data_IF_279165743423
#
_entry.id   IF_279165743423
#
_cell.length_a   1.000
_cell.length_b   1.000
_cell.length_c   1.000
_cell.angle_alpha   90.00
_cell.angle_beta   90.00
_cell.angle_gamma   90.00
#
_symmetry.space_group_name_H-M   'P 1'
#
loop_
_entity.id
_entity.type
_entity.pdbx_description
1 polymer ?
#
# COMPACT_ATOMS: atom_id res chain seq x y z
N UNK A 1 -12.20 14.35 12.71
CA UNK A 1 -11.25 14.78 12.72
C UNK A 1 -10.43 14.27 11.46
N UNK A 2 -9.72 15.69 10.83
CA UNK A 2 -8.80 15.67 9.44
C UNK A 2 -7.86 14.36 9.56
N UNK A 3 -7.64 13.80 8.78
CA UNK A 3 -6.52 12.66 8.47
C UNK A 3 -5.07 13.68 8.47
N UNK A 4 -3.75 12.71 9.16
CA UNK A 4 -2.50 13.45 8.70
C UNK A 4 -2.74 12.73 7.21
N UNK A 5 -1.98 13.76 6.58
CA UNK A 5 -1.15 13.90 5.07
C UNK A 5 -0.07 15.00 5.07
N UNK A 6 0.85 14.25 4.27
CA UNK A 6 2.31 14.91 4.05
C UNK A 6 2.08 15.50 2.57
N UNK A 7 2.31 16.51 2.57
CA UNK A 7 2.51 17.04 0.86
C UNK A 7 3.93 17.75 0.79
N UNK A 8 4.60 17.12 -0.48
CA UNK A 8 5.92 17.38 -0.76
C UNK A 8 6.19 18.10 -2.29
N UNK A 9 5.41 18.13 -2.70
CA UNK A 9 4.81 18.75 -4.23
C UNK A 9 3.77 18.40 -4.71
N UNK A 10 3.53 19.42 -5.63
CA UNK A 10 2.04 19.54 -5.80
C UNK A 10 1.92 20.67 -7.41
N UNK A 11 1.32 20.35 -8.47
CA UNK A 11 1.21 20.95 -9.27
C UNK A 11 -0.01 20.60 -10.05
N UNK A 12 -0.86 21.93 -10.67
CA UNK A 12 -2.02 21.73 -11.53
C UNK A 12 -1.52 22.45 -13.03
N UNK A 13 -2.25 21.34 -14.03
CA UNK A 13 -1.72 21.73 -15.44
C UNK A 13 -3.27 21.80 -15.98
N UNK A 14 -3.70 22.79 -16.40
CA UNK A 14 -5.35 23.10 -17.27
C UNK A 14 -5.27 23.07 -18.95
N UNK A 15 -4.95 21.81 -18.77
CA UNK A 15 -5.03 21.00 -20.03
C UNK A 15 -4.83 19.24 -19.96
N UNK A 16 -4.82 18.32 -20.62
CA UNK A 16 -4.41 16.96 -20.71
C UNK A 16 -3.06 17.17 -21.07
N UNK A 17 -2.42 16.15 -20.43
CA UNK A 17 -0.74 16.14 -21.06
C UNK A 17 -1.26 14.61 -21.56
N UNK A 18 0.11 14.33 -22.62
CA UNK A 18 0.35 13.86 -23.20
C UNK A 18 0.74 12.21 -22.55
N UNK A 19 1.55 11.37 -22.82
CA UNK A 19 1.65 10.17 -22.32
C UNK A 19 3.06 10.69 -22.00
N UNK A 20 3.70 11.20 -22.59
CA UNK A 20 5.28 11.69 -22.53
C UNK A 20 5.71 12.34 -21.60
N UNK A 21 4.94 13.61 -21.50
CA UNK A 21 4.68 14.55 -20.41
C UNK A 21 4.54 14.25 -18.94
N UNK A 22 3.32 13.11 -18.92
CA UNK A 22 3.19 12.38 -18.38
C UNK A 22 4.08 11.85 -17.22
N UNK A 23 4.59 10.74 -17.96
CA UNK A 23 6.10 10.10 -17.58
C UNK A 23 7.19 11.27 -17.04
N UNK A 24 7.12 12.44 -18.01
CA UNK A 24 8.18 13.28 -17.67
C UNK A 24 7.78 13.87 -16.02
N UNK A 25 7.43 14.16 -15.82
CA UNK A 25 6.14 14.79 -14.67
C UNK A 25 6.97 14.12 -13.33
N UNK A 26 5.95 12.80 -13.81
CA UNK A 26 6.18 11.81 -12.85
C UNK A 26 7.37 11.31 -12.55
N UNK A 27 8.98 11.29 -13.43
CA UNK A 27 9.99 11.20 -13.08
C UNK A 27 10.31 12.60 -12.65
N UNK A 28 10.04 13.41 -12.52
CA UNK A 28 10.22 14.87 -11.86
C UNK A 28 9.26 14.76 -10.41
N UNK A 29 8.96 14.12 -10.36
CA UNK A 29 7.75 14.38 -8.69
C UNK A 29 8.69 13.09 -8.22
N UNK A 30 8.78 11.78 -8.58
CA UNK A 30 9.74 10.21 -8.33
C UNK A 30 11.32 11.01 -7.70
N UNK A 31 12.10 11.67 -8.54
CA UNK A 31 13.36 11.85 -8.56
C UNK A 31 13.69 13.26 -7.71
N UNK A 32 12.35 13.66 -7.68
CA UNK A 32 12.62 15.18 -6.66
C UNK A 32 13.33 16.09 -7.81
N UNK A 33 13.49 16.30 -8.85
CA UNK A 33 13.84 16.82 -9.74
C UNK A 33 13.00 18.35 -9.75
N UNK A 34 13.94 19.70 -10.51
CA UNK A 34 13.46 20.65 -10.55
C UNK A 34 12.31 20.52 -11.79
N UNK A 35 10.69 21.34 -11.71
CA UNK A 35 10.06 21.35 -13.02
C UNK A 35 10.77 21.89 -14.33
N UNK A 36 11.43 22.99 -14.35
CA UNK A 36 12.33 23.46 -15.56
C UNK A 36 13.33 22.94 -15.85
N UNK A 37 13.99 21.43 -15.19
CA UNK A 37 14.84 20.70 -15.10
C UNK A 37 14.59 19.74 -16.30
N UNK A 38 15.12 19.50 -17.50
CA UNK A 38 14.93 18.55 -18.23
C UNK A 38 15.15 17.21 -17.67
N UNK A 39 13.63 16.13 -17.85
CA UNK A 39 13.83 15.13 -17.48
C UNK A 39 14.61 14.07 -18.49
N UNK A 40 16.03 12.83 -17.94
CA UNK A 40 16.49 12.34 -19.04
C UNK A 40 15.59 11.01 -18.86
N UNK A 41 15.82 10.34 -20.08
CA UNK A 41 15.28 8.88 -20.91
C UNK A 41 15.40 8.12 -19.44
N UNK A 42 16.02 7.71 -18.57
CA UNK A 42 16.29 6.91 -17.53
C UNK A 42 15.82 7.37 -16.49
N UNK A 43 14.81 8.36 -16.66
CA UNK A 43 14.86 9.02 -15.16
C UNK A 43 12.76 9.28 -15.37
N UNK A 44 12.41 8.99 -16.72
CA UNK A 44 10.86 8.88 -17.07
C UNK A 44 10.59 8.05 -16.25
N UNK A 45 9.27 8.10 -15.66
CA UNK A 45 8.62 7.43 -14.66
C UNK A 45 7.26 6.89 -15.41
N UNK A 46 6.62 5.36 -16.03
CA UNK A 46 5.58 5.35 -16.34
C UNK A 46 4.86 5.07 -14.79
N UNK A 47 4.02 5.76 -14.66
CA UNK A 47 2.34 5.89 -13.62
C UNK A 47 1.69 4.59 -14.13
N UNK A 48 1.70 3.73 -12.81
CA UNK A 48 0.81 2.69 -13.03
C UNK A 48 -0.49 2.78 -13.34
N UNK A 49 -1.64 2.25 -13.95
CA UNK A 49 -2.99 2.74 -13.91
C UNK A 49 -3.56 2.36 -12.90
N UNK A 50 -4.77 3.08 -12.40
CA UNK A 50 -5.78 2.72 -11.10
C UNK A 50 -6.10 1.02 -11.78
N UNK A 51 -7.00 1.14 -12.52
CA UNK A 51 -7.84 0.16 -13.27
C UNK A 51 -6.61 -1.48 -13.49
N UNK A 52 -5.18 -1.17 -13.63
CA UNK A 52 -4.48 -2.36 -13.27
C UNK A 52 -4.39 -2.94 -12.05
N UNK A 53 -4.86 -3.06 -10.68
CA UNK A 53 -5.37 -2.87 -9.49
C UNK A 53 -6.28 -3.78 -9.70
N UNK A 54 -6.46 -5.32 -9.28
CA UNK A 54 -7.54 -6.11 -8.47
C UNK A 54 -7.59 -6.04 -7.27
N UNK A 55 -8.63 -5.26 -6.56
CA UNK A 55 -8.67 -4.95 -5.09
C UNK A 55 -9.97 -6.12 -4.66
N UNK A 56 -9.66 -6.81 -3.82
CA UNK A 56 -10.93 -7.59 -3.13
C UNK A 56 -11.13 -8.66 -4.32
N UNK A 57 -10.18 -9.08 -5.14
CA UNK A 57 -10.31 -10.29 -5.83
C UNK A 57 -8.98 -11.46 -5.51
N UNK A 58 -9.41 -12.39 -4.62
CA UNK A 58 -8.49 -13.27 -4.16
C UNK A 58 -7.78 -14.20 -5.46
N UNK A 59 -6.31 -14.15 -4.71
CA UNK A 59 -5.21 -14.92 -5.90
C UNK A 59 -5.64 -16.37 -6.19
N UNK A 60 -5.12 -17.10 -7.32
CA UNK A 60 -5.38 -18.28 -7.44
C UNK A 60 -4.41 -18.76 -6.37
N UNK A 61 -3.43 -18.64 -5.74
CA UNK A 61 -1.94 -19.29 -5.25
C UNK A 61 -2.40 -18.90 -3.80
N UNK A 62 -2.21 -19.91 -3.35
CA UNK A 62 -2.00 -19.84 -1.78
C UNK A 62 -1.41 -18.67 -0.84
N UNK A 63 -2.23 -17.94 -0.23
CA UNK A 63 -1.65 -16.43 0.64
C UNK A 63 -1.06 -16.73 1.97
N UNK A 64 0.35 -16.78 1.81
CA UNK A 64 1.40 -16.73 3.01
C UNK A 64 1.34 -16.07 4.07
N UNK A 65 1.36 -16.42 5.26
CA UNK A 65 1.48 -15.50 6.14
C UNK A 65 2.98 -15.98 6.75
N UNK A 66 4.40 -15.34 6.39
CA UNK A 66 5.51 -15.55 7.00
C UNK A 66 5.65 -15.00 8.84
N UNK A 67 6.02 -15.93 9.34
CA UNK A 67 6.80 -15.34 10.69
C UNK A 67 7.30 -16.30 11.65
N UNK A 68 7.59 -16.39 13.49
CA UNK A 68 8.44 -16.49 13.55
C UNK A 68 7.53 -17.93 14.20
N UNK A 69 7.96 -19.52 14.45
CA UNK A 69 6.86 -20.19 14.78
C UNK A 69 6.29 -19.33 16.51
N UNK A 70 6.75 -18.88 17.17
CA UNK A 70 5.98 -18.65 18.33
C UNK A 70 5.00 -17.99 18.08
N UNK A 71 4.67 -16.64 17.09
CA UNK A 71 3.99 -16.11 16.73
C UNK A 71 2.44 -16.95 16.39
N UNK A 72 2.88 -17.89 15.56
CA UNK A 72 2.22 -18.97 14.89
C UNK A 72 1.17 -19.79 15.80
N UNK A 73 2.00 -20.03 16.14
CA UNK A 73 1.72 -20.97 17.73
C UNK A 73 0.12 -20.27 18.24
N UNK A 74 0.80 -19.11 18.74
CA UNK A 74 0.20 -17.92 19.33
C UNK A 74 -0.96 -17.48 19.12
N UNK A 75 -1.10 -17.28 17.45
CA UNK A 75 -2.20 -17.19 16.70
C UNK A 75 -3.07 -18.50 16.58
N UNK A 76 -2.59 -19.36 16.35
CA UNK A 76 -3.60 -20.47 16.76
C UNK A 76 -4.11 -21.22 18.14
N UNK A 77 -3.46 -20.70 19.06
CA UNK A 77 -4.16 -20.98 20.28
C UNK A 77 -4.95 -20.01 20.83
N UNK A 78 -4.69 -18.93 20.54
CA UNK A 78 -5.62 -17.52 20.97
C UNK A 78 -6.08 -16.32 20.19
N UNK A 79 -5.64 -17.02 18.49
CA UNK A 79 -6.11 -15.89 17.78
C UNK A 79 -5.05 -14.46 17.36
N UNK A 80 -3.73 -14.10 18.40
CA UNK A 80 -3.18 -13.05 18.36
C UNK A 80 -2.66 -13.08 17.50
N UNK A 81 -2.91 -11.84 16.70
CA UNK A 81 -2.04 -11.08 15.44
C UNK A 81 -1.35 -9.88 15.61
N UNK A 82 -0.58 -9.26 14.78
CA UNK A 82 0.39 -8.17 14.52
C UNK A 82 -0.59 -7.66 13.59
N UNK A 83 -1.13 -6.37 13.74
CA UNK A 83 -1.26 -5.39 12.04
C UNK A 83 0.18 -4.24 12.88
N UNK A 84 0.29 -4.09 11.22
CA UNK A 84 1.59 -2.91 11.48
C UNK A 84 0.78 -1.69 10.88
N UNK A 85 1.61 -0.80 10.63
CA UNK A 85 1.43 0.91 10.06
C UNK A 85 2.57 0.80 9.28
N UNK A 86 1.47 2.11 8.18
CA UNK A 86 2.79 2.50 7.41
C UNK A 86 3.93 3.29 8.04
N UNK A 87 3.89 3.63 9.35
CA UNK A 87 4.78 4.22 10.35
C UNK A 87 5.47 3.40 10.50
N UNK A 88 5.05 2.45 11.20
CA UNK A 88 6.35 0.74 11.65
C UNK A 88 6.87 0.41 10.25
N UNK A 89 6.57 0.24 9.09
CA UNK A 89 7.31 0.08 8.26
C UNK A 89 8.27 1.14 7.20
N UNK A 90 8.06 2.29 7.68
CA UNK A 90 8.87 3.33 7.61
C UNK A 90 10.30 2.97 8.11
N UNK A 91 10.03 2.93 9.92
CA UNK A 91 11.06 2.76 10.46
C UNK A 91 11.75 1.11 10.70
N UNK A 92 10.99 0.55 10.24
CA UNK A 92 11.51 -0.68 10.72
C UNK A 92 13.11 -1.15 10.67
N UNK A 93 13.73 -1.80 11.18
CA UNK A 93 15.52 -1.63 11.22
C UNK A 93 16.11 -2.84 10.30
N UNK A 94 14.84 -3.84 10.20
CA UNK A 94 15.45 -5.10 9.27
C UNK A 94 15.34 -3.83 7.50
N UNK A 95 16.00 -4.01 6.63
CA UNK A 95 15.63 -2.96 5.61
C UNK A 95 15.13 -4.19 4.40
N UNK A 96 15.02 -5.54 4.78
CA UNK A 96 14.01 -6.28 4.04
C UNK A 96 12.41 -6.07 4.75
N UNK A 97 11.97 -5.74 5.37
CA UNK A 97 10.68 -5.43 5.88
C UNK A 97 10.54 -3.92 6.00
N UNK A 98 11.56 -3.36 5.99
CA UNK A 98 11.40 -1.62 6.33
C UNK A 98 11.70 -0.97 4.95
N UNK A 99 10.89 0.03 4.95
CA UNK A 99 10.39 0.51 3.31
C UNK A 99 10.23 2.78 3.51
N UNK A 100 11.28 3.01 3.90
CA UNK A 100 11.18 4.28 4.02
C UNK A 100 10.18 5.02 3.23
N UNK A 101 9.58 4.98 2.16
CA UNK A 101 8.62 5.10 1.04
C UNK A 101 7.20 4.73 1.42
N UNK A 102 7.53 3.93 2.53
CA UNK A 102 5.82 3.55 2.75
C UNK A 102 4.79 4.76 2.79
N UNK A 103 3.81 4.44 1.87
CA UNK A 103 2.52 5.43 2.09
C UNK A 103 2.79 6.57 1.29
N UNK A 104 4.43 6.69 0.63
CA UNK A 104 4.73 7.21 -0.11
C UNK A 104 3.85 7.38 -1.47
N UNK A 105 3.70 8.24 -2.36
CA UNK A 105 3.21 8.42 -3.25
C UNK A 105 3.06 9.17 -4.66
N UNK A 106 3.37 9.19 -6.09
CA UNK A 106 3.36 10.46 -7.05
C UNK A 106 1.60 9.98 -7.35
N UNK A 107 0.51 10.73 -7.06
CA UNK A 107 -0.53 10.91 -7.45
C UNK A 107 -0.43 11.72 -8.90
N UNK A 108 -1.32 11.03 -9.68
CA UNK A 108 -1.55 12.04 -11.37
C UNK A 108 -2.88 11.63 -11.46
N UNK A 109 -3.82 12.10 -11.64
CA UNK A 109 -5.15 12.53 -11.50
C UNK A 109 -5.62 13.35 -13.03
N UNK A 110 -6.16 12.81 -13.87
CA UNK A 110 -6.48 13.41 -15.26
C UNK A 110 -8.11 13.45 -15.14
N UNK A 111 -8.38 14.69 -15.51
CA UNK A 111 -10.13 14.98 -15.51
C UNK A 111 -10.76 15.97 -16.54
N UNK A 112 -11.72 16.41 -16.84
CA UNK A 112 -12.32 17.36 -17.76
C UNK A 112 -11.36 18.41 -17.72
N UNK A 113 -11.33 19.14 -16.59
CA UNK A 113 -10.44 20.44 -16.80
C UNK A 113 -8.87 20.21 -16.47
N UNK A 114 -8.38 19.26 -16.48
CA UNK A 114 -7.13 19.47 -16.93
C UNK A 114 -6.16 17.75 -15.66
N UNK A 115 -5.09 18.43 -15.73
CA UNK A 115 -4.08 17.35 -14.90
C UNK A 115 -3.66 18.18 -13.35
N UNK A 116 -3.69 16.94 -12.74
CA UNK A 116 -3.29 17.69 -11.29
C UNK A 116 -2.27 16.23 -11.27
N UNK A 117 -1.03 16.77 -10.64
CA UNK A 117 0.08 15.89 -9.86
C UNK A 117 0.32 16.40 -8.79
N UNK A 118 0.80 15.23 -7.61
CA UNK A 118 1.47 15.34 -6.63
C UNK A 118 1.91 14.22 -6.14
N UNK A 119 2.81 14.53 -5.06
CA UNK A 119 4.17 13.71 -4.35
C UNK A 119 3.42 13.81 -2.88
N UNK A 120 3.18 12.76 -2.30
CA UNK A 120 2.11 12.68 -0.88
C UNK A 120 2.79 11.32 -0.17
N UNK A 121 2.66 11.35 1.43
CA UNK A 121 2.64 10.39 1.96
C UNK A 121 1.27 10.21 2.99
N UNK A 122 0.85 9.35 2.59
CA UNK A 122 -0.93 8.73 3.15
C UNK A 122 -0.77 7.80 3.86
N UNK A 123 -1.77 7.23 4.17
CA UNK A 123 -2.05 5.72 4.70
C UNK A 123 -1.99 5.89 6.39
N UNK A 124 -1.96 7.02 7.11
CA UNK A 124 -2.03 7.25 8.18
C UNK A 124 -3.19 6.40 8.83
N UNK A 125 -4.06 6.43 8.63
CA UNK A 125 -5.33 5.99 9.19
C UNK A 125 -5.11 4.33 8.81
N UNK A 126 -4.56 3.45 8.28
CA UNK A 126 -4.62 2.42 8.18
C UNK A 126 -4.13 0.82 8.75
N UNK A 127 -4.36 0.14 9.62
CA UNK A 127 -3.87 -0.66 9.68
C UNK A 127 -3.26 -1.87 8.82
N UNK A 128 -2.07 -2.36 8.70
CA UNK A 128 -1.47 -3.20 7.13
C UNK A 128 -1.72 -4.68 8.24
N UNK A 129 -1.86 -5.96 7.65
CA UNK A 129 -1.62 -7.00 7.45
C UNK A 129 -1.08 -8.08 5.96
N UNK A 130 0.13 -7.80 6.33
CA UNK A 130 1.47 -7.92 5.08
C UNK A 130 1.24 -9.76 4.93
N UNK A 131 1.34 -10.32 3.70
CA UNK A 131 1.12 -12.02 3.79
C UNK A 131 2.00 -12.10 1.88
N UNK A 132 2.47 -13.01 1.84
CA UNK A 132 3.02 -12.97 0.43
C UNK A 132 1.86 -14.17 -0.23
N UNK A 133 2.30 -14.46 -1.49
CA UNK A 133 1.41 -15.15 -2.18
C UNK A 133 2.40 -16.09 -3.27
N UNK A 134 1.99 -17.41 -3.26
CA UNK A 134 2.46 -18.51 -3.52
C UNK A 134 3.90 -18.93 -2.84
N UNK A 135 4.60 -19.67 -3.57
CA UNK A 135 5.82 -20.14 -3.11
C UNK A 135 7.01 -18.49 -3.19
N UNK A 136 7.35 -18.92 -1.39
CA UNK A 136 8.12 -18.26 -1.24
C UNK A 136 9.77 -18.52 -1.21
N UNK A 137 10.77 -17.95 -1.94
CA UNK A 137 11.85 -18.03 -1.62
C UNK A 137 12.09 -18.54 -0.36
N UNK A 138 13.30 -19.69 0.06
CA UNK A 138 13.72 -19.54 1.43
C UNK A 138 14.34 -18.71 1.70
N UNK A 139 15.58 -18.17 0.47
CA UNK A 139 16.39 -16.61 1.34
C UNK A 139 15.41 -15.31 1.56
N UNK A 140 14.40 -15.29 1.16
CA UNK A 140 13.80 -14.35 1.81
C UNK A 140 13.08 -14.53 3.11
N UNK A 141 11.99 -15.84 3.47
CA UNK A 141 12.41 -16.25 4.65
C UNK A 141 13.27 -15.93 5.71
N UNK A 142 14.12 -16.49 4.96
CA UNK A 142 15.62 -16.33 5.96
C UNK A 142 15.97 -14.73 5.95
N UNK A 143 15.75 -13.94 5.46
CA UNK A 143 15.98 -12.40 5.47
C UNK A 143 15.32 -11.78 6.07
N UNK A 144 14.25 -12.48 6.65
CA UNK A 144 13.40 -12.28 7.92
C UNK A 144 13.29 -12.51 8.90
N UNK A 145 14.51 -13.49 9.21
CA UNK A 145 14.13 -14.42 10.32
C UNK A 145 13.09 -15.11 10.69
N UNK A 146 12.39 -15.65 9.60
CA UNK A 146 11.09 -16.32 10.10
C UNK A 146 11.22 -18.01 9.74
N UNK A 147 11.02 -18.27 10.88
CA UNK A 147 10.80 -19.94 10.64
C UNK A 147 9.34 -20.74 10.85
N UNK A 148 8.42 -20.24 10.32
CA UNK A 148 7.23 -20.89 10.44
C UNK A 148 5.92 -19.97 9.42
N UNK A 149 5.36 -20.42 8.84
CA UNK A 149 3.84 -20.13 7.99
C UNK A 149 2.66 -20.52 8.32
N UNK A 150 1.98 -19.49 7.80
CA UNK A 150 0.26 -20.22 8.01
C UNK A 150 -0.33 -19.77 6.41
N UNK A 151 -1.68 -20.45 6.15
CA UNK A 151 -1.65 -19.85 4.77
C UNK A 151 -3.40 -19.49 4.91
N UNK A 152 -3.60 -18.19 4.58
CA UNK A 152 -5.03 -18.00 4.52
C UNK A 152 -5.96 -18.22 3.51
N UNK A 153 -7.06 -19.50 4.19
CA UNK A 153 -7.78 -19.96 3.11
C UNK A 153 -8.83 -19.19 2.50
N UNK A 154 -9.50 -18.88 3.54
CA UNK A 154 -10.68 -17.34 2.94
C UNK A 154 -10.57 -16.04 3.15
N UNK A 155 -9.33 -15.30 2.20
CA UNK A 155 -8.94 -14.11 2.26
C UNK A 155 -10.05 -13.29 2.89
N UNK A 156 -11.14 -13.40 2.55
CA UNK A 156 -12.75 -12.02 2.39
C UNK A 156 -12.73 -12.12 4.01
N UNK A 157 -12.94 -13.64 4.39
CA UNK A 157 -13.95 -14.06 5.28
C UNK A 157 -12.83 -13.50 6.98
N UNK A 158 -11.60 -13.91 6.73
CA UNK A 158 -10.59 -13.28 7.32
C UNK A 158 -10.21 -12.17 7.18
N UNK A 159 -10.58 -11.31 6.64
CA UNK A 159 -10.22 -10.00 6.95
C UNK A 159 -11.24 -9.40 7.09
N UNK A 160 -12.79 -10.00 6.91
CA UNK A 160 -14.07 -9.32 7.38
C UNK A 160 -14.28 -9.65 9.13
N UNK A 161 -12.95 -10.69 9.50
CA UNK A 161 -13.25 -11.08 11.16
C UNK A 161 -12.24 -9.63 11.45
N UNK A 162 -10.79 -9.31 11.09
CA UNK A 162 -9.94 -8.45 12.11
C UNK A 162 -11.00 -7.41 11.32
N UNK A 163 -11.33 -7.01 10.67
CA UNK A 163 -12.06 -5.56 10.18
C UNK A 163 -13.50 -5.36 11.15
N UNK A 164 -14.10 -6.40 11.62
CA UNK A 164 -15.15 -6.38 12.52
C UNK A 164 -14.48 -6.19 14.46
N UNK A 165 -13.51 -7.60 14.83
CA UNK A 165 -12.72 -6.74 15.93
C UNK A 165 -12.28 -4.99 15.83
N UNK A 166 -11.61 -4.69 14.80
CA UNK A 166 -11.03 -3.26 14.72
C UNK A 166 -11.77 -2.20 14.87
N UNK A 167 -13.60 -2.72 14.56
CA UNK A 167 -14.32 -1.61 14.25
C UNK A 167 -13.91 -0.97 13.08
N UNK A 168 -12.90 -0.95 12.19
CA UNK A 168 -12.49 -0.79 10.94
C UNK A 168 -14.01 0.00 10.03
N UNK A 169 -13.82 1.07 9.45
CA UNK A 169 -14.74 1.98 8.49
C UNK A 169 -14.76 0.76 7.03
N UNK A 170 -13.40 0.34 7.11
CA UNK A 170 -13.46 -0.37 5.73
C UNK A 170 -12.35 -1.40 5.80
N UNK A 171 -12.50 -2.37 5.05
CA UNK A 171 -11.21 -3.27 4.68
C UNK A 171 -10.96 -3.42 3.22
N UNK A 172 -10.14 -3.97 2.72
CA UNK A 172 -9.81 -4.67 1.25
C UNK A 172 -7.97 -5.40 1.64
N UNK A 173 -8.33 -5.62 0.93
CA UNK A 173 -7.11 -6.84 0.20
C UNK A 173 -6.75 -6.31 -1.47
N UNK A 174 -5.09 -6.51 -1.35
CA UNK A 174 -4.43 -6.65 -3.04
C UNK A 174 -3.05 -6.80 -3.11
N UNK A 175 -3.03 -7.28 -4.21
CA UNK A 175 -1.81 -7.85 -4.67
C UNK A 175 -0.75 -6.29 -5.00
N UNK A 176 0.30 -6.37 -4.33
CA UNK A 176 1.60 -5.23 -4.64
C UNK A 176 1.65 -5.59 -5.97
N UNK A 177 1.92 -3.97 -6.84
CA UNK A 177 2.48 -3.89 -7.99
C UNK A 177 3.31 -3.42 -8.15
N UNK A 178 4.68 -4.19 -9.07
CA UNK A 178 6.34 -3.95 -8.43
C UNK A 178 6.31 -3.07 -9.60
N UNK A 179 7.22 -1.36 -9.22
CA UNK A 179 7.96 -0.66 -10.33
C UNK A 179 8.85 0.55 -9.75
N UNK A 180 9.79 0.67 -10.58
CA UNK A 180 10.83 1.29 -10.12
C UNK A 180 10.51 3.32 -9.90
N UNK A 181 9.28 3.67 -9.42
CA UNK A 181 8.63 4.87 -8.79
C UNK A 181 7.52 4.39 -8.77
N UNK A 182 6.94 5.39 -7.49
CA UNK A 182 5.44 4.87 -6.86
C UNK A 182 4.72 5.98 -7.50
N UNK A 183 4.67 5.75 -8.65
CA UNK A 183 3.89 6.46 -9.34
C UNK A 183 2.52 6.22 -9.77
N UNK A 184 1.00 6.49 -9.71
CA UNK A 184 -0.15 5.58 -10.21
C UNK A 184 -1.00 6.91 -10.56
N UNK A 185 -1.54 6.36 -11.81
CA UNK A 185 -2.66 7.35 -12.91
C UNK A 185 -3.93 6.87 -12.95
N UNK A 186 -5.13 8.02 -12.38
CA UNK A 186 -6.28 7.44 -12.55
C UNK A 186 -7.26 9.04 -12.80
N UNK A 187 -8.59 8.37 -12.29
CA UNK A 187 -9.36 9.59 -12.52
C UNK A 187 -10.45 9.73 -11.26
N UNK A 188 -10.81 11.44 -10.79
CA UNK A 188 -11.07 11.59 -9.76
C UNK A 188 -11.81 11.15 -9.01
N UNK A 189 -12.23 10.27 -7.83
CA UNK A 189 -13.58 9.62 -7.30
C UNK A 189 -14.19 10.75 -6.93
N UNK A 190 -14.50 11.96 -7.03
CA UNK A 190 -14.93 13.06 -6.62
C UNK A 190 -15.12 14.02 -6.96
N UNK A 191 -15.37 15.30 -7.09
CA UNK A 191 -15.05 17.00 -7.34
C UNK A 191 -14.89 17.03 -6.60
N UNK A 192 -13.53 17.83 -7.05
CA UNK A 192 -12.44 18.70 -5.82
C UNK A 192 -12.45 20.41 -6.07
N UNK A 193 -12.45 20.52 -4.78
CA UNK A 193 -12.23 22.03 -4.42
C UNK A 193 -10.54 22.47 -5.11
N UNK A 194 -9.98 23.25 -6.42
CA UNK A 194 -8.91 24.05 -6.95
C UNK A 194 -8.88 24.82 -5.94
N UNK A 195 -9.42 25.36 -5.07
CA UNK A 195 -9.12 26.77 -4.76
C UNK A 195 -7.69 26.53 -3.27
N UNK A 196 -8.48 25.33 -2.93
CA UNK A 196 -7.23 24.58 -1.83
C UNK A 196 -7.08 23.32 -1.63
N UNK A 197 -5.47 23.07 -1.37
CA UNK A 197 -4.94 22.14 -1.19
C UNK A 197 -5.59 21.26 0.25
N UNK A 198 -5.95 19.84 0.12
CA UNK A 198 -6.10 19.78 1.70
C UNK A 198 -5.88 18.08 1.27
N UNK A 199 -5.95 17.46 2.46
CA UNK A 199 -6.55 15.66 2.60
C UNK A 199 -6.98 15.35 1.32
N UNK A 200 -7.84 15.91 1.16
CA UNK A 200 -8.72 15.12 0.09
C UNK A 200 -8.39 14.46 -0.93
N UNK A 201 -7.01 15.34 -1.71
CA UNK A 201 -5.79 14.83 -2.66
C UNK A 201 -5.72 13.62 -2.26
N UNK A 202 -5.15 13.25 -1.35
CA UNK A 202 -4.53 12.11 -1.17
C UNK A 202 -5.91 11.09 -1.19
N UNK A 203 -7.07 11.29 -1.02
CA UNK A 203 -8.04 10.21 -1.21
C UNK A 203 -8.30 10.20 -2.68
N UNK A 204 -8.07 10.88 -4.02
CA UNK A 204 -8.90 11.33 -5.08
C UNK A 204 -8.70 9.94 -5.84
N UNK A 205 -7.73 9.10 -5.44
CA UNK A 205 -7.50 7.39 -6.30
C UNK A 205 -7.93 6.64 -4.98
N UNK A 206 -8.15 6.04 -5.25
CA UNK A 206 -8.01 4.82 -4.03
C UNK A 206 -7.43 4.37 -3.01
N UNK A 207 -7.67 2.67 -2.72
CA UNK A 207 -6.86 2.09 -1.75
C UNK A 207 -5.74 1.61 -2.89
N UNK A 208 -5.61 1.96 -4.32
CA UNK A 208 -4.31 1.06 -5.07
C UNK A 208 -3.16 1.68 -5.04
N UNK A 209 -3.12 3.14 -4.45
CA UNK A 209 -2.20 3.55 -4.14
C UNK A 209 -1.12 3.00 -2.88
N UNK A 210 -1.69 2.15 -2.41
CA UNK A 210 -1.00 1.44 -1.28
C UNK A 210 -0.45 0.19 -1.54
N UNK A 211 -0.55 -0.19 -2.60
CA UNK A 211 -0.75 -1.44 -3.36
C UNK A 211 0.66 -1.42 -4.42
N UNK A 212 1.56 -0.40 -4.06
CA UNK A 212 2.84 -0.30 -5.17
C UNK A 212 3.96 -0.21 -4.34
N UNK A 213 5.07 -0.86 -4.79
CA UNK A 213 6.46 -1.16 -3.79
C UNK A 213 7.32 -1.07 -5.22
N UNK A 214 8.78 -0.88 -4.68
CA UNK A 214 9.64 -0.93 -5.52
C UNK A 214 10.27 -1.58 -5.40
N UNK A 215 10.67 -2.14 -6.87
CA UNK A 215 11.20 -3.47 -7.39
C UNK A 215 12.12 -4.20 -6.81
N UNK A 216 12.59 -3.51 -6.40
CA UNK A 216 13.90 -4.26 -5.27
C UNK A 216 12.93 -4.99 -4.28
N UNK A 217 11.64 -5.09 -3.95
CA UNK A 217 10.51 -5.92 -3.28
C UNK A 217 10.10 -6.65 -3.61
N UNK A 218 10.35 -7.74 -5.03
CA UNK A 218 9.32 -7.93 -5.45
C UNK A 218 9.77 -9.71 -5.49
N UNK A 219 10.77 -10.03 -4.67
CA UNK A 219 10.91 -11.10 -3.94
C UNK A 219 9.63 -11.17 -3.36
N UNK A 220 9.37 -10.11 -2.56
CA UNK A 220 8.62 -10.76 -1.58
C UNK A 220 6.77 -11.22 -1.58
N UNK A 221 6.72 -11.16 -3.23
CA UNK A 221 5.35 -11.06 -3.57
C UNK A 221 4.00 -11.21 -2.61
N UNK A 222 3.90 -9.64 -2.43
CA UNK A 222 3.31 -9.07 -1.22
C UNK A 222 1.61 -9.07 -1.41
N UNK A 223 0.94 -9.52 -1.00
CA UNK A 223 -0.57 -9.25 -0.58
C UNK A 223 -0.61 -8.84 0.53
N UNK A 224 -1.33 -7.28 1.05
CA UNK A 224 -1.72 -6.53 1.86
C UNK A 224 -2.94 -7.08 2.12
N UNK A 225 -4.01 -6.99 2.79
CA UNK A 225 -4.78 -6.41 4.12
C UNK A 225 -4.67 -5.21 4.58
N UNK A 226 -5.78 -4.00 4.05
CA UNK A 226 -5.77 -2.60 4.56
C UNK A 226 -7.03 -2.68 5.16
N UNK A 227 -7.06 -2.06 6.45
CA UNK A 227 -7.70 -2.27 7.51
C UNK A 227 -8.20 -0.37 7.91
N UNK A 228 -9.04 0.35 7.48
CA UNK A 228 -9.55 1.55 7.52
C UNK A 228 -10.20 2.02 8.80
N UNK A 229 -9.33 3.17 9.50
CA UNK A 229 -9.67 3.12 10.84
C UNK A 229 -10.27 4.51 10.91
N UNK A 230 -10.97 4.62 12.02
CA UNK A 230 -11.70 6.32 12.12
C UNK A 230 -10.91 7.28 12.28
N UNK A 231 -9.57 7.26 12.67
CA UNK A 231 -9.00 7.73 12.85
C UNK A 231 -7.08 7.51 12.73
N UNK A 232 -5.94 8.45 12.93
CA UNK A 232 -4.65 8.05 12.83
C UNK A 232 -4.61 7.35 13.55
N UNK A 233 -3.65 6.04 12.97
CA UNK A 233 -2.73 5.15 13.81
C UNK A 233 -1.35 5.19 13.50
N UNK A 234 -0.70 4.88 14.47
CA UNK A 234 0.91 4.99 14.15
C UNK A 234 1.60 4.13 14.52
N UNK A 235 1.08 3.94 15.68
CA UNK A 235 1.74 2.50 16.32
C UNK A 235 1.30 0.91 16.24
N UNK A 236 1.89 -0.14 15.52
CA UNK A 236 1.37 -1.47 15.31
C UNK A 236 0.49 -1.83 16.60
N UNK A 237 -0.40 -2.43 16.39
CA UNK A 237 -1.24 -3.39 17.24
C UNK A 237 -1.35 -4.81 17.51
N UNK A 238 -1.27 -5.56 18.57
CA UNK A 238 -1.63 -6.62 18.73
C UNK A 238 -3.15 -6.53 19.23
N UNK A 239 -3.72 -7.59 18.33
CA UNK A 239 -5.14 -8.27 18.61
C UNK A 239 -5.48 -9.68 18.94
N UNK A 240 -6.27 -10.12 19.75
CA UNK A 240 -6.54 -11.35 20.07
C UNK A 240 -8.15 -10.88 19.01
N UNK A 241 -8.13 -12.22 18.25
CA UNK A 241 -9.08 -12.12 16.75
C UNK A 241 -8.63 -13.71 16.89
N UNK A 242 -9.75 -14.64 17.47
CA UNK A 242 -10.12 -16.05 17.58
C UNK A 242 -10.67 -16.58 16.44
N UNK A 243 -11.82 -15.69 15.56
CA UNK A 243 -12.41 -16.14 14.77
C UNK A 243 -11.76 -15.83 13.36
N UNK A 244 -10.94 -15.54 13.23
CA UNK A 244 -9.45 -15.42 12.27
C UNK A 244 -9.07 -16.45 12.06
N UNK A 245 -9.10 -17.39 12.68
CA UNK A 245 -8.02 -18.68 12.78
C UNK A 245 -8.63 -19.48 12.01
N UNK A 246 -10.15 -19.80 12.25
CA UNK A 246 -10.81 -20.41 11.29
C UNK A 246 -10.76 -20.50 9.85
N UNK A 247 -10.33 -19.61 9.31
CA UNK A 247 -10.15 -19.39 7.63
C UNK A 247 -8.39 -19.38 7.82
N UNK A 248 -7.79 -20.06 8.38
CA UNK A 248 -6.33 -20.61 8.07
C UNK A 248 -6.26 -21.55 8.10
N UNK A 249 -4.49 -22.26 7.95
CA UNK A 249 -4.06 -23.71 8.33
C UNK A 249 -2.66 -23.38 8.58
N UNK A 250 -2.45 -24.28 9.44
CA UNK A 250 -0.32 -23.88 10.14
C UNK A 250 -0.23 -24.84 8.50
N UNK A 251 1.33 -24.53 8.02
CA UNK A 251 1.95 -25.23 7.51
C UNK A 251 3.09 -25.80 8.03
#
# INVERSE_FOLDING_TARGET
MPRKFQLYKHMWIDRQLTDFEIKGVCGSMVHDLDFERSVMPNQLVAPIKEEDFYIDVPPQAPIIKLSQRRYVDEFFEKGTLKLGTFHEYQHHPNPEIGDHEEGLVTLVVTANWGTMIGKYRTGYNYYLFCAAIGDVNPATVNSFGYDSAFEVSNPQAFARAIAAKLNARSYNFGRCIYHNGKAIIGRPRRVIDRSRISSEYADLLGISKYLIKMNKYKPQRELRFLFEMPADVHEPIMIECPEAVQFCKKL
#
